data_IF_355110173484
#
_entry.id   IF_355110173484
#
_cell.length_a   1.000
_cell.length_b   1.000
_cell.length_c   1.000
_cell.angle_alpha   90.00
_cell.angle_beta   90.00
_cell.angle_gamma   90.00
#
_symmetry.space_group_name_H-M   'P 1'
#
loop_
_entity.id
_entity.type
_entity.pdbx_description
1 polymer ?
#
# COMPACT_ATOMS: atom_id res chain seq x y z
N UNK A 1 -1.27 13.68 13.65
CA UNK A 1 -1.33 13.77 12.45
C UNK A 1 -1.04 12.33 11.56
N UNK A 2 -1.86 11.93 10.60
CA UNK A 2 -1.38 10.60 9.99
C UNK A 2 -0.66 11.03 8.79
N UNK A 3 0.31 9.56 8.69
CA UNK A 3 1.28 9.48 7.61
C UNK A 3 0.76 8.67 6.98
N UNK A 4 1.09 8.48 5.36
CA UNK A 4 0.97 7.87 4.39
C UNK A 4 2.55 7.81 3.48
N UNK A 5 2.93 6.32 2.99
CA UNK A 5 4.44 5.87 2.37
C UNK A 5 3.20 5.15 1.28
N UNK A 6 4.20 5.98 0.13
CA UNK A 6 3.42 5.78 -1.14
C UNK A 6 4.76 5.07 -1.75
N UNK A 7 4.62 3.89 -2.94
CA UNK A 7 5.33 3.57 -3.67
C UNK A 7 5.66 2.19 -2.82
N UNK A 8 5.27 1.64 -1.83
CA UNK A 8 5.83 0.00 -1.02
C UNK A 8 6.29 -1.12 -2.04
N UNK A 9 6.88 -1.93 -2.80
CA UNK A 9 6.86 -2.47 -3.67
C UNK A 9 7.16 -4.11 -2.62
N UNK A 10 7.28 -4.27 -1.29
CA UNK A 10 8.18 -5.41 -0.89
C UNK A 10 7.44 -5.45 0.52
N UNK A 11 7.06 -6.40 1.28
CA UNK A 11 6.66 -6.82 2.27
C UNK A 11 7.97 -6.63 3.25
N UNK A 12 8.96 -6.55 2.87
CA UNK A 12 9.95 -5.97 3.97
C UNK A 12 10.30 -4.53 4.31
N UNK A 13 10.08 -3.80 3.31
CA UNK A 13 9.15 -2.47 2.93
C UNK A 13 8.33 -1.84 4.01
N UNK A 14 6.99 -2.71 3.46
CA UNK A 14 6.15 -2.38 4.34
C UNK A 14 6.38 -3.06 6.07
N UNK A 15 6.67 -3.92 6.50
CA UNK A 15 7.30 -4.40 7.62
C UNK A 15 7.60 -2.92 8.27
N UNK A 16 9.11 -3.26 7.91
CA UNK A 16 9.96 -1.58 8.03
C UNK A 16 9.03 -0.48 8.48
N UNK A 17 8.21 0.09 7.08
CA UNK A 17 7.23 1.27 7.48
C UNK A 17 6.24 1.01 8.65
N UNK A 18 5.84 0.48 9.03
CA UNK A 18 5.06 -0.13 9.87
C UNK A 18 5.83 0.33 11.10
N UNK A 19 6.79 -0.82 11.56
CA UNK A 19 7.36 -0.48 13.09
C UNK A 19 8.06 0.57 13.44
N UNK A 20 7.99 1.82 12.25
CA UNK A 20 8.61 3.49 12.09
C UNK A 20 7.39 4.17 12.37
N UNK A 21 6.04 3.83 12.73
CA UNK A 21 4.84 4.29 12.54
C UNK A 21 4.40 5.23 11.64
N UNK A 22 4.38 4.55 10.42
CA UNK A 22 3.51 4.97 9.11
C UNK A 22 2.18 4.43 9.69
N UNK A 23 0.87 5.15 9.09
CA UNK A 23 -0.45 5.13 9.28
C UNK A 23 -0.81 3.90 7.93
N UNK A 24 -0.80 4.36 6.72
CA UNK A 24 -1.03 4.00 5.63
C UNK A 24 -0.08 3.91 4.48
N UNK A 25 0.13 2.79 3.89
CA UNK A 25 0.86 1.96 3.07
C UNK A 25 0.05 2.23 1.55
N UNK A 26 0.84 2.25 0.79
CA UNK A 26 0.37 2.33 -0.97
C UNK A 26 1.69 1.98 -1.67
N UNK A 27 1.02 0.78 -2.29
CA UNK A 27 2.33 0.04 -3.57
C UNK A 27 1.96 -1.22 -4.37
N UNK A 28 2.41 -1.64 -5.13
CA UNK A 28 2.51 -2.40 -5.99
C UNK A 28 2.32 -3.66 -4.76
N UNK A 29 3.58 -3.68 -3.58
CA UNK A 29 3.22 -4.89 -2.79
C UNK A 29 1.85 -5.16 -2.99
N UNK A 30 0.77 -4.22 -2.29
CA UNK A 30 -0.51 -4.36 -2.19
C UNK A 30 -1.66 -4.82 -3.15
N UNK A 31 -1.24 -4.19 -4.46
CA UNK A 31 -1.62 -4.19 -5.95
C UNK A 31 -1.45 -3.03 -6.56
N UNK A 32 -1.45 -3.42 -7.62
CA UNK A 32 -1.22 -2.17 -9.30
C UNK A 32 -2.42 -1.59 -8.99
N UNK A 33 -2.38 -0.01 -9.43
CA UNK A 33 -3.79 0.69 -9.60
C UNK A 33 -4.59 0.33 -10.88
N UNK A 34 -5.60 -0.20 -10.69
CA UNK A 34 -6.37 -0.72 -11.60
C UNK A 34 -7.96 0.13 -11.82
N UNK A 35 -8.50 0.17 -13.10
CA UNK A 35 -9.77 0.31 -13.33
C UNK A 35 -10.60 0.10 -12.21
N UNK A 36 -11.78 1.24 -12.11
CA UNK A 36 -13.06 1.02 -11.13
C UNK A 36 -14.14 0.10 -11.24
N UNK A 37 -13.60 -0.51 -12.68
CA UNK A 37 -15.08 -1.97 -13.04
C UNK A 37 -13.90 -3.13 -12.42
N UNK A 38 -12.66 -3.62 -12.63
CA UNK A 38 -11.81 -4.08 -12.04
C UNK A 38 -11.83 -4.18 -10.61
N UNK A 39 -11.60 -2.81 -9.85
CA UNK A 39 -11.90 -2.52 -8.75
C UNK A 39 -13.01 -3.32 -7.77
N UNK A 40 -14.13 -3.06 -8.33
CA UNK A 40 -15.33 -3.76 -7.59
C UNK A 40 -15.33 -5.27 -8.13
N UNK A 41 -14.66 -6.21 -9.25
CA UNK A 41 -14.85 -6.79 -9.65
C UNK A 41 -14.09 -8.05 -8.63
N UNK A 42 -12.93 -7.81 -7.94
CA UNK A 42 -11.81 -8.42 -7.56
C UNK A 42 -11.50 -8.33 -6.37
N UNK A 43 -11.76 -6.71 -5.23
CA UNK A 43 -11.53 -6.53 -4.19
C UNK A 43 -13.03 -5.95 -3.40
#
# INVERSE_FOLDING_TARGET
LKFIAEGVETFEQADYLKDVGIHYLQGYVFGRPVSINEFIENF
#
